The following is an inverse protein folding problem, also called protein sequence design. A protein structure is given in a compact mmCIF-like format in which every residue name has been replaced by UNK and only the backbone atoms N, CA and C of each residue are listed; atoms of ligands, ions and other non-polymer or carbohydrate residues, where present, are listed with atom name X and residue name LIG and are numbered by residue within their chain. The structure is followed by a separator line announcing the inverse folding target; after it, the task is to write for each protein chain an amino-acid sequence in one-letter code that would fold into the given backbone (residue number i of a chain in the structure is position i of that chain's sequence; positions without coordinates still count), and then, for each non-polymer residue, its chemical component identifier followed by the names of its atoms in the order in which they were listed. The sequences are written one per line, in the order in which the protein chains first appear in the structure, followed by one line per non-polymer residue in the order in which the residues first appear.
data_IF_902239876201
#
_entry.id   IF_902239876201
#
_cell.length_a   1.000
_cell.length_b   1.000
_cell.length_c   1.000
_cell.angle_alpha   90.00
_cell.angle_beta   90.00
_cell.angle_gamma   90.00
#
_symmetry.space_group_name_H-M   'P 1'
#
loop_
_entity.id
_entity.type
_entity.pdbx_description
1 polymer ?
#
# COMPACT_ATOMS: atom_id res chain seq x y z
N UNK A 1 8.76 5.02 9.84
CA UNK A 1 8.26 6.45 9.75
C UNK A 1 8.96 7.37 10.48
N UNK A 2 9.44 8.56 9.46
CA UNK A 2 10.10 9.19 9.31
C UNK A 2 8.85 10.56 10.85
N UNK A 3 9.08 10.94 11.86
CA UNK A 3 8.29 11.59 13.09
C UNK A 3 8.68 12.97 12.40
N UNK A 4 7.15 13.74 11.89
CA UNK A 4 7.06 15.17 11.16
C UNK A 4 7.30 15.40 9.82
N UNK A 5 8.26 14.23 9.03
CA UNK A 5 8.38 14.37 7.94
C UNK A 5 7.33 13.26 6.85
N UNK A 6 7.47 12.08 7.02
CA UNK A 6 7.16 10.82 6.36
C UNK A 6 7.14 9.84 6.35
N UNK A 7 6.80 8.80 4.81
CA UNK A 7 7.53 7.64 5.36
C UNK A 7 9.09 6.82 4.19
N UNK A 8 9.72 6.23 4.50
CA UNK A 8 10.47 5.80 3.75
C UNK A 8 10.52 4.24 3.79
N UNK A 9 10.00 3.66 2.37
CA UNK A 9 9.75 1.91 2.37
C UNK A 9 10.80 1.72 1.43
N UNK A 10 11.46 0.73 1.67
CA UNK A 10 12.06 -0.27 1.60
C UNK A 10 11.43 -1.93 1.01
N UNK A 11 11.85 -2.43 -0.52
CA UNK A 11 11.23 -3.41 -0.92
C UNK A 11 12.70 -4.11 -1.72
N UNK A 12 12.23 -5.58 -2.04
CA UNK A 12 13.29 -6.30 -2.76
C UNK A 12 13.37 -6.11 -4.65
N UNK A 13 12.12 -5.44 -4.87
CA UNK A 13 12.31 -4.88 -6.19
C UNK A 13 11.57 -3.66 -6.04
N UNK A 14 11.34 -3.02 -7.68
CA UNK A 14 10.69 -1.79 -7.57
C UNK A 14 8.91 -1.86 -7.01
N UNK A 15 8.54 -3.28 -7.66
CA UNK A 15 7.35 -3.39 -7.72
C UNK A 15 6.82 -3.77 -6.28
N UNK A 16 7.70 -4.48 -5.56
CA UNK A 16 7.74 -4.53 -4.31
C UNK A 16 7.49 -3.34 -3.38
N UNK A 17 8.62 -2.74 -3.66
CA UNK A 17 8.38 -1.44 -2.96
C UNK A 17 7.33 -0.32 -3.18
N UNK A 18 6.87 -0.16 -4.31
CA UNK A 18 6.05 0.62 -5.01
C UNK A 18 4.53 -0.13 -4.41
N UNK A 19 4.53 -1.29 -4.27
CA UNK A 19 2.98 -1.83 -3.60
C UNK A 19 3.26 -1.14 -1.83
N UNK A 20 4.06 -2.09 -1.26
CA UNK A 20 4.27 -1.45 0.11
C UNK A 20 3.75 -0.38 0.45
N UNK A 21 4.39 0.54 -0.83
CA UNK A 21 3.87 1.98 0.00
C UNK A 21 2.77 2.71 -0.69
N UNK A 22 2.33 2.28 -1.76
CA UNK A 22 0.44 2.06 -2.19
C UNK A 22 -0.21 1.89 -0.89
N UNK A 23 -0.08 0.82 -0.59
CA UNK A 23 -1.24 0.33 0.84
C UNK A 23 -0.66 0.69 1.76
N UNK A 24 0.56 1.02 1.72
CA UNK A 24 0.51 2.24 4.07
C UNK A 24 0.23 3.39 3.55
N UNK A 25 -0.10 4.28 2.62
CA UNK A 25 -0.32 5.52 2.63
C UNK A 25 -2.21 4.78 2.28
N UNK A 26 -2.33 4.04 1.57
CA UNK A 26 -4.16 3.60 1.67
C UNK A 26 -4.65 3.60 2.91
N UNK A 27 -3.38 2.73 4.06
CA UNK A 27 -4.02 2.34 5.41
C UNK A 27 -3.94 4.00 6.10
N UNK A 28 -3.40 4.70 6.19
CA UNK A 28 -3.13 5.92 6.73
C UNK A 28 -3.53 6.83 6.57
N UNK A 29 -4.87 6.95 5.11
CA UNK A 29 -5.46 7.37 4.96
C UNK A 29 -6.71 6.85 5.34
N UNK A 30 -7.19 5.63 5.12
CA UNK A 30 -8.49 5.36 5.83
C UNK A 30 -8.13 5.36 7.50
N UNK A 31 -7.24 5.17 8.27
CA UNK A 31 -6.69 5.71 9.63
C UNK A 31 -7.26 6.82 9.96
N UNK A 32 -7.06 7.81 9.46
CA UNK A 32 -7.19 9.02 9.32
C UNK A 32 -8.99 9.86 9.24
N UNK A 33 -9.24 8.96 7.89
CA UNK A 33 -10.39 9.03 7.90
C UNK A 33 -11.54 8.69 8.84
N UNK A 34 -11.16 7.79 9.49
CA UNK A 34 -11.89 7.01 10.79
C UNK A 34 -11.82 7.69 11.89
N UNK A 35 -10.68 8.23 12.17
CA UNK A 35 -10.91 9.08 13.17
C UNK A 35 -11.21 10.22 13.23
N UNK A 36 -11.29 10.73 11.67
CA UNK A 36 -12.46 12.17 12.00
C UNK A 36 -13.32 12.15 12.10
N UNK A 37 -14.22 10.81 11.74
CA UNK A 37 -15.42 10.56 12.06
C UNK A 37 -15.84 10.29 13.89
N UNK A 38 -14.95 10.24 14.72
CA UNK A 38 -14.99 11.01 16.56
C UNK A 38 -15.84 9.40 16.82
N UNK A 39 -16.31 8.50 16.07
CA UNK A 39 -16.69 7.51 16.72
C UNK A 39 -16.06 6.02 17.16
N UNK A 40 -15.98 5.46 17.98
CA UNK A 40 -14.96 4.33 18.62
C UNK A 40 -14.82 3.59 17.41
N UNK A 41 -13.68 3.46 17.24
CA UNK A 41 -12.73 2.52 16.01
C UNK A 41 -13.26 0.84 16.39
N UNK A 42 -13.72 0.07 15.60
CA UNK A 42 -13.93 -1.50 15.39
C UNK A 42 -12.72 -1.81 15.28
N UNK A 43 -11.67 -2.03 16.51
CA UNK A 43 -9.93 -2.95 16.12
C UNK A 43 -10.28 -3.93 15.57
N UNK A 44 -9.69 -5.09 14.84
CA UNK A 44 -9.49 -6.15 14.77
C UNK A 44 -8.95 -7.07 15.64
N UNK A 45 -9.17 -8.38 15.52
CA UNK A 45 -8.19 -8.68 16.84
C UNK A 45 -6.78 -9.82 16.33
N UNK A 46 -5.91 -9.14 17.11
CA UNK A 46 -4.50 -9.61 16.96
C UNK A 46 -4.41 -10.78 15.69
N UNK A 47 -5.13 -12.02 15.88
CA UNK A 47 -5.02 -13.40 15.52
C UNK A 47 -5.33 -13.00 13.56
N UNK A 48 -6.55 -12.20 13.72
CA UNK A 48 -7.03 -11.99 12.58
C UNK A 48 -6.05 -11.18 11.83
N UNK A 49 -5.52 -10.31 12.09
CA UNK A 49 -4.36 -8.94 11.65
C UNK A 49 -2.95 -9.72 11.05
N UNK A 50 -2.75 -10.71 12.00
CA UNK A 50 -1.11 -11.47 11.80
C UNK A 50 -1.67 -12.56 10.81
N UNK A 51 -2.88 -13.13 10.84
CA UNK A 51 -3.17 -14.03 9.67
C UNK A 51 -3.32 -13.31 8.54
N UNK A 52 -4.15 -12.14 8.53
CA UNK A 52 -4.01 -11.38 7.56
C UNK A 52 -2.47 -11.14 6.75
N UNK A 53 -1.52 -10.43 7.62
CA UNK A 53 -0.18 -10.31 7.58
C UNK A 53 0.41 -11.57 6.65
N UNK A 54 0.52 -12.41 6.71
CA UNK A 54 1.21 -13.77 6.68
C UNK A 54 0.68 -13.99 5.20
N UNK A 55 -0.88 -14.03 4.82
CA UNK A 55 -1.26 -14.22 4.04
C UNK A 55 -0.76 -13.59 2.67
N UNK A 56 -0.88 -12.14 2.93
CA UNK A 56 -0.07 -11.01 2.09
C UNK A 56 1.20 -11.44 1.98
N UNK A 57 2.25 -11.52 2.55
CA UNK A 57 3.58 -11.73 2.53
C UNK A 57 3.95 -13.16 1.79
N UNK A 58 2.74 -14.11 1.87
CA UNK A 58 2.92 -14.91 0.91
C UNK A 58 2.43 -15.10 0.07
N UNK A 59 1.83 -13.99 -1.09
CA UNK A 59 1.23 -13.97 -1.98
C UNK A 59 2.22 -13.71 -2.94
N UNK A 60 2.68 -14.49 -3.27
CA UNK A 60 3.56 -13.80 -4.62
C UNK A 60 3.08 -13.31 -5.98
N UNK A 61 3.87 -12.27 -6.39
CA UNK A 61 4.12 -11.42 -7.71
C UNK A 61 2.60 -10.66 -7.43
N UNK A 62 2.21 -10.12 -6.34
CA UNK A 62 1.16 -9.13 -6.12
C UNK A 62 1.74 -7.98 -6.61
N UNK A 63 2.83 -7.47 -5.67
CA UNK A 63 3.56 -5.99 -6.35
C UNK A 63 3.68 -5.90 -7.52
N UNK A 64 4.32 -6.92 -8.75
CA UNK A 64 4.05 -7.12 -10.20
C UNK A 64 2.81 -6.96 -10.88
N UNK A 65 2.16 -7.56 -10.53
CA UNK A 65 1.02 -7.48 -11.10
C UNK A 65 0.10 -6.21 -11.18
N UNK A 66 0.41 -5.45 -9.43
CA UNK A 66 -0.18 -4.51 -9.51
C UNK A 66 0.27 -2.88 -9.94
N UNK A 67 2.19 -2.76 -10.07
CA UNK A 67 2.95 -1.80 -11.18
C UNK A 67 2.63 -2.47 -12.96
N UNK A 68 2.48 -3.53 -12.96
CA UNK A 68 2.03 -3.72 -14.07
C UNK A 68 0.56 -2.83 -15.08
N UNK A 69 -0.43 -2.85 -14.02
CA UNK A 69 -1.39 -2.48 -14.05
C UNK A 69 -1.61 -0.51 -14.36
N UNK A 70 -0.88 -0.09 -13.62
CA UNK A 70 -0.58 0.80 -13.05
C UNK A 70 0.10 1.46 -14.42
N UNK A 71 1.75 0.57 -14.56
CA UNK A 71 1.76 1.10 -16.06
C UNK A 71 0.84 1.05 -17.13
N UNK A 72 0.04 0.20 -17.61
CA UNK A 72 -0.99 -0.04 -18.34
C UNK A 72 -1.85 1.79 -17.88
N UNK A 73 -2.10 1.93 -16.96
CA UNK A 73 -2.57 3.10 -16.94
C UNK A 73 -1.89 4.37 -17.24
N UNK A 74 -0.58 4.49 -17.37
CA UNK A 74 0.48 5.57 -17.51
C UNK A 74 0.39 5.39 -19.24
N UNK A 75 0.40 4.37 -19.99
CA UNK A 75 0.90 3.78 -20.84
C UNK A 75 -0.56 4.14 -21.88
N UNK A 76 -1.75 4.47 -21.35
CA UNK A 76 -2.84 4.71 -21.94
C UNK A 76 -2.98 6.77 -21.84
N UNK A 77 -2.73 6.99 -20.99
CA UNK A 77 -3.41 8.27 -20.39
C UNK A 77 -2.05 9.30 -20.35
N UNK A 78 -0.52 8.70 -20.16
CA UNK A 78 0.61 9.13 -20.03
C UNK A 78 1.74 8.61 -20.36
N UNK A 79 1.80 8.43 -21.46
CA UNK A 79 2.89 7.61 -22.38
C UNK A 79 4.17 8.53 -22.27
N UNK A 80 4.01 9.57 -22.14
CA UNK A 80 5.74 10.46 -22.40
C UNK A 80 6.38 10.00 -20.86
N UNK A 81 5.82 9.51 -19.96
CA UNK A 81 7.03 8.77 -18.57
C UNK A 81 7.81 8.06 -19.37
N UNK A 82 7.83 7.76 -20.58
CA UNK A 82 8.61 6.37 -20.72
C UNK A 82 9.78 7.14 -21.46
N UNK A 83 9.73 8.50 -22.04
CA UNK A 83 10.77 9.22 -22.92
C UNK A 83 11.73 9.41 -21.81
#
# INVERSE_FOLDING_TARGET
IMGNHGVMVIGETVADTFNRLFYFERAARNYIQALQTGQPLRVLSDEVAEKTARQLDAYPSQGDRHLSEILAILDREEPDFRD
#
